data_IF_541615423346
#
_entry.id   IF_541615423346
#
_cell.length_a   1.000
_cell.length_b   1.000
_cell.length_c   1.000
_cell.angle_alpha   90.00
_cell.angle_beta   90.00
_cell.angle_gamma   90.00
#
_symmetry.space_group_name_H-M   'P 1'
#
loop_
_entity.id
_entity.type
_entity.pdbx_description
1 polymer ?
#
# COMPACT_ATOMS: atom_id res chain seq x y z
N UNK A 1 -8.65 -2.04 -5.54
CA UNK A 1 -8.54 -0.72 -4.99
C UNK A 1 -9.72 0.38 -4.77
N UNK A 2 -9.48 1.47 -4.46
CA UNK A 2 -10.49 2.24 -3.84
C UNK A 2 -11.92 2.10 -5.18
N UNK A 3 -13.21 2.30 -4.74
CA UNK A 3 -14.25 2.14 -5.46
C UNK A 3 -14.44 0.48 -6.23
N UNK A 4 -13.86 0.08 -6.24
CA UNK A 4 -14.25 -1.78 -6.65
C UNK A 4 -15.27 -2.28 -6.33
N UNK A 5 -15.86 -2.10 -5.29
CA UNK A 5 -17.10 -2.61 -4.19
C UNK A 5 -16.28 -4.04 -3.68
N UNK A 6 -17.66 -4.52 -3.00
CA UNK A 6 -17.61 -5.41 -2.70
C UNK A 6 -18.78 -6.05 -2.83
N UNK A 7 -19.09 -6.56 -3.86
CA UNK A 7 -19.94 -7.34 -4.76
C UNK A 7 -19.86 -8.38 -5.64
N UNK A 8 -20.57 -9.58 -6.09
CA UNK A 8 -20.22 -11.22 -5.96
C UNK A 8 -19.43 -10.29 -7.32
N UNK A 9 -19.53 -9.28 -8.70
CA UNK A 9 -18.73 -9.06 -9.63
C UNK A 9 -17.49 -8.49 -9.15
N UNK A 10 -17.41 -7.75 -8.07
CA UNK A 10 -15.75 -7.37 -7.52
C UNK A 10 -15.47 -8.70 -7.05
N UNK A 11 -15.54 -9.67 -6.68
CA UNK A 11 -15.54 -11.12 -6.19
C UNK A 11 -14.74 -11.78 -7.41
N UNK A 12 -15.84 -11.44 -8.27
CA UNK A 12 -14.91 -12.43 -10.33
C UNK A 12 -14.30 -11.64 -10.39
N UNK A 13 -14.24 -10.19 -10.31
CA UNK A 13 -13.43 -9.45 -11.18
C UNK A 13 -11.82 -9.33 -10.26
N UNK A 14 -11.58 -10.02 -8.52
CA UNK A 14 -10.48 -9.95 -8.40
C UNK A 14 -9.85 -11.56 -8.79
N UNK A 15 -10.41 -12.33 -8.58
CA UNK A 15 -10.53 -13.92 -9.16
C UNK A 15 -9.82 -13.63 -10.51
N UNK A 16 -9.85 -13.65 -11.33
CA UNK A 16 -9.93 -12.80 -13.01
C UNK A 16 -8.41 -12.13 -12.96
N UNK A 17 -7.98 -11.15 -12.26
CA UNK A 17 -7.06 -10.74 -12.18
C UNK A 17 -5.82 -11.44 -11.58
N UNK A 18 -6.08 -11.89 -10.20
CA UNK A 18 -5.41 -12.98 -9.69
C UNK A 18 -4.78 -14.26 -10.82
N UNK A 19 -5.85 -14.61 -11.64
CA UNK A 19 -5.47 -15.62 -12.79
C UNK A 19 -4.49 -15.21 -13.89
N UNK A 20 -4.97 -13.86 -14.18
CA UNK A 20 -4.39 -12.76 -15.33
C UNK A 20 -2.81 -12.88 -14.61
N UNK A 21 -2.85 -11.98 -13.77
CA UNK A 21 -1.58 -11.94 -12.35
C UNK A 21 -0.13 -13.24 -12.77
N UNK A 22 -1.09 -14.53 -12.16
CA UNK A 22 -0.15 -15.38 -12.07
C UNK A 22 0.56 -16.14 -13.58
N UNK A 23 -0.58 -15.43 -14.44
CA UNK A 23 -0.26 -16.47 -15.94
C UNK A 23 1.00 -15.68 -16.73
N UNK A 24 0.59 -14.25 -16.25
CA UNK A 24 1.61 -13.31 -16.89
C UNK A 24 2.91 -12.74 -16.12
N UNK A 25 3.10 -13.54 -15.05
CA UNK A 25 4.12 -12.95 -13.92
C UNK A 25 3.96 -11.56 -13.68
N UNK A 26 2.75 -10.86 -13.49
CA UNK A 26 2.44 -9.28 -13.45
C UNK A 26 2.49 -9.34 -12.11
N UNK A 27 3.15 -7.89 -11.03
CA UNK A 27 2.77 -7.84 -9.41
C UNK A 27 0.90 -7.33 -9.73
N UNK A 28 0.50 -7.48 -8.66
CA UNK A 28 -0.50 -7.17 -8.05
C UNK A 28 -0.73 -6.24 -7.07
N UNK A 29 -1.51 -5.15 -6.74
CA UNK A 29 -1.32 -4.04 -5.86
C UNK A 29 -2.34 -4.23 -5.21
N UNK A 30 -2.79 -4.56 -3.68
CA UNK A 30 -4.20 -4.30 -3.30
C UNK A 30 -4.18 -3.44 -2.33
N UNK A 31 -5.28 -2.29 -2.57
CA UNK A 31 -5.43 -1.49 -1.31
C UNK A 31 -6.77 -1.36 -0.85
N UNK A 32 -7.91 -0.55 -0.08
CA UNK A 32 -8.98 -0.55 0.03
C UNK A 32 -10.09 -1.57 -0.52
N UNK A 33 -10.65 -1.41 -0.77
CA UNK A 33 -12.05 -2.72 -0.82
C UNK A 33 -11.37 -3.86 -1.28
N UNK A 34 -10.45 -3.70 -2.23
CA UNK A 34 -9.59 -5.09 -2.76
C UNK A 34 -8.73 -5.89 -1.42
N UNK A 35 -8.77 -4.94 -0.68
CA UNK A 35 -8.42 -5.72 1.03
C UNK A 35 -9.78 -6.54 1.71
N UNK A 36 -10.86 -5.40 1.82
CA UNK A 36 -11.68 -5.83 2.76
C UNK A 36 -11.97 -7.30 1.84
N UNK A 37 -12.53 -7.69 0.32
CA UNK A 37 -12.59 -8.77 -0.60
C UNK A 37 -11.44 -9.75 0.08
N UNK A 38 -10.35 -8.98 0.68
CA UNK A 38 -9.43 -10.20 0.61
C UNK A 38 -9.43 -11.30 2.09
N UNK A 39 -10.37 -10.24 3.07
CA UNK A 39 -11.43 -10.84 4.22
C UNK A 39 -12.34 -11.90 3.82
N UNK A 40 -12.86 -11.40 2.95
CA UNK A 40 -14.57 -11.96 2.58
C UNK A 40 -14.44 -13.63 1.83
N UNK A 41 -13.13 -13.26 1.09
CA UNK A 41 -13.04 -14.09 0.12
C UNK A 41 -12.48 -15.65 0.95
N UNK A 42 -13.11 -16.95 0.86
CA UNK A 42 -13.05 -17.75 0.66
C UNK A 42 -11.66 -18.19 -0.42
N UNK A 43 -10.56 -17.71 -0.44
CA UNK A 43 -9.83 -18.31 -1.40
C UNK A 43 -9.23 -19.62 -1.43
N UNK A 44 -10.60 -20.01 -2.45
CA UNK A 44 -10.02 -20.75 -3.29
C UNK A 44 -9.11 -20.60 -4.25
N UNK A 45 -8.62 -19.62 -4.67
CA UNK A 45 -7.90 -19.00 -5.66
C UNK A 45 -6.49 -19.15 -5.05
N UNK A 46 -5.52 -19.51 -5.39
CA UNK A 46 -3.89 -19.23 -5.04
C UNK A 46 -4.03 -17.46 -4.97
N UNK A 47 -3.05 -16.75 -4.44
CA UNK A 47 -2.76 -15.48 -4.19
C UNK A 47 -1.73 -15.33 -5.19
N UNK A 48 -1.61 -14.32 -6.42
CA UNK A 48 -0.34 -13.69 -7.09
C UNK A 48 0.97 -13.81 -6.17
N UNK A 49 2.25 -14.43 -6.70
CA UNK A 49 3.13 -14.73 -6.17
C UNK A 49 3.70 -13.17 -6.12
N UNK A 50 3.61 -12.51 -6.63
CA UNK A 50 4.22 -10.60 -6.48
C UNK A 50 3.08 -9.83 -5.73
N UNK A 51 3.15 -9.83 -5.25
CA UNK A 51 1.90 -8.81 -4.63
C UNK A 51 2.33 -8.10 -3.20
N UNK A 52 1.47 -6.90 -3.58
CA UNK A 52 1.61 -5.73 -2.74
C UNK A 52 0.68 -5.34 -1.85
N UNK A 53 0.28 -5.60 -0.56
CA UNK A 53 -0.63 -5.18 0.16
C UNK A 53 -0.20 -3.68 0.98
N UNK A 54 -1.51 -2.62 0.66
CA UNK A 54 -1.07 -1.24 1.47
C UNK A 54 -1.98 -1.12 2.20
N UNK A 55 -1.86 -1.21 3.43
CA UNK A 55 -3.32 -1.96 4.89
C UNK A 55 -3.20 -0.48 5.24
N UNK A 56 -3.70 0.53 5.62
CA UNK A 56 -4.54 1.08 6.50
C UNK A 56 -4.79 0.17 8.05
N UNK A 57 -4.34 0.66 9.45
CA UNK A 57 -4.08 -0.07 10.34
C UNK A 57 -5.76 -0.73 10.64
N UNK A 58 -6.88 0.00 10.26
CA UNK A 58 -8.24 -0.46 10.44
C UNK A 58 -8.23 -2.09 9.21
N UNK A 59 -7.88 -1.52 8.18
CA UNK A 59 -7.66 -2.62 7.27
C UNK A 59 -6.89 -3.94 7.46
N UNK A 60 -5.65 -3.48 8.01
CA UNK A 60 -4.66 -4.48 8.83
C UNK A 60 -5.36 -5.24 9.96
N UNK A 61 -6.13 -4.71 11.22
CA UNK A 61 -6.72 -5.43 11.67
C UNK A 61 -7.68 -6.15 11.31
N UNK A 62 -8.51 -5.71 9.96
CA UNK A 62 -9.68 -7.00 9.83
C UNK A 62 -8.99 -8.14 8.99
N UNK A 63 -7.68 -8.22 8.04
CA UNK A 63 -6.82 -8.76 7.89
C UNK A 63 -6.47 -10.06 8.33
N UNK A 64 -5.79 -9.37 9.86
CA UNK A 64 -5.51 -9.71 10.54
C UNK A 64 -6.67 -10.99 11.90
N UNK A 65 -8.03 -10.67 11.72
CA UNK A 65 -8.91 -10.79 12.33
C UNK A 65 -8.37 -10.60 14.02
N UNK A 66 -7.97 -9.02 13.98
CA UNK A 66 -7.69 -8.26 15.38
C UNK A 66 -8.43 -7.16 15.67
N UNK A 67 -8.54 -6.36 16.51
CA UNK A 67 -8.65 -4.92 16.77
C UNK A 67 -7.66 -4.11 15.96
N UNK A 68 -8.12 -2.35 16.24
CA UNK A 68 -6.89 -1.60 15.76
C UNK A 68 -6.33 -1.23 16.83
N UNK A 69 -6.28 -1.08 17.94
CA UNK A 69 -5.81 -1.11 19.42
C UNK A 69 -4.39 -1.69 19.09
N UNK A 70 -4.80 -3.37 18.88
CA UNK A 70 -3.70 -4.65 18.94
C UNK A 70 -2.88 -4.19 17.61
N UNK A 71 -3.15 -3.81 16.43
CA UNK A 71 -2.39 -3.26 15.24
C UNK A 71 -1.35 -2.16 15.81
N UNK A 72 -1.86 -1.01 15.98
CA UNK A 72 -1.23 0.14 16.56
C UNK A 72 -0.30 -0.03 17.85
N UNK A 73 -0.55 -0.74 18.86
CA UNK A 73 0.55 -1.49 19.51
C UNK A 73 1.71 -2.27 19.36
N UNK A 74 1.17 -2.70 17.96
CA UNK A 74 2.78 -3.61 17.80
C UNK A 74 2.69 -3.34 16.33
N UNK A 75 2.82 -2.68 15.27
CA UNK A 75 2.81 -2.16 14.27
C UNK A 75 3.63 -2.89 13.32
N UNK A 76 4.86 -3.37 14.07
CA UNK A 76 6.14 -4.31 13.57
C UNK A 76 5.57 -5.29 13.43
N UNK A 77 5.32 -6.09 14.23
CA UNK A 77 4.18 -7.26 14.14
C UNK A 77 3.32 -7.98 14.13
N UNK A 78 2.46 -6.78 13.51
CA UNK A 78 1.34 -6.56 12.72
C UNK A 78 1.69 -6.57 11.23
N UNK A 79 2.17 -6.00 10.73
CA UNK A 79 3.23 -5.97 9.47
C UNK A 79 3.66 -7.01 9.28
N UNK A 80 4.75 -7.71 10.40
CA UNK A 80 5.35 -9.24 9.97
C UNK A 80 4.32 -10.29 9.46
N UNK A 81 2.76 -10.15 10.54
CA UNK A 81 2.37 -11.37 10.51
C UNK A 81 1.21 -11.16 9.21
N UNK A 82 1.42 -9.93 8.40
CA UNK A 82 0.47 -9.78 7.43
C UNK A 82 1.13 -10.51 6.09
N UNK A 83 2.64 -9.88 6.26
CA UNK A 83 3.67 -10.62 5.49
C UNK A 83 3.47 -11.74 5.54
N UNK A 84 3.07 -12.57 6.46
CA UNK A 84 4.04 -13.70 6.47
C UNK A 84 2.11 -14.58 5.95
N UNK A 85 1.36 -14.00 6.53
CA UNK A 85 -0.17 -14.72 6.12
C UNK A 85 -0.26 -14.90 4.63
N UNK A 86 -0.19 -13.53 4.15
CA UNK A 86 -0.32 -13.48 2.46
C UNK A 86 1.03 -13.95 1.65
N UNK A 87 2.13 -14.08 2.32
CA UNK A 87 3.72 -13.96 1.82
C UNK A 87 3.47 -12.52 0.90
N UNK A 88 3.07 -11.62 1.05
CA UNK A 88 3.26 -10.56 0.06
C UNK A 88 4.26 -9.51 0.73
N UNK A 89 4.58 -8.00 -0.28
CA UNK A 89 5.35 -7.48 0.32
C UNK A 89 3.64 -5.91 1.32
N UNK A 90 4.06 -5.69 2.01
CA UNK A 90 3.15 -4.98 3.45
C UNK A 90 3.61 -3.38 3.44
N UNK A 91 2.28 -2.92 2.92
CA UNK A 91 2.89 -1.16 3.42
C UNK A 91 1.83 -0.85 4.39
N UNK A 92 2.22 -1.27 6.11
CA UNK A 92 0.96 -0.60 6.81
C UNK A 92 1.25 0.94 6.63
N UNK A 93 0.03 1.20 6.01
CA UNK A 93 0.25 3.05 6.37
C UNK A 93 -0.02 3.12 8.00
N UNK A 94 0.19 5.28 7.94
CA UNK A 94 0.27 5.55 9.54
C UNK A 94 1.39 6.70 9.28
N UNK A 95 1.23 6.65 10.50
CA UNK A 95 2.36 7.91 11.16
C UNK A 95 3.26 6.65 11.34
N UNK A 96 4.75 7.21 10.40
CA UNK A 96 5.79 6.55 10.02
C UNK A 96 5.25 4.95 9.18
N UNK A 97 4.95 5.05 7.95
CA UNK A 97 4.75 3.74 7.28
C UNK A 97 5.49 2.94 7.20
N UNK A 98 5.24 1.36 8.03
CA UNK A 98 6.22 0.47 7.57
C UNK A 98 6.11 -0.41 5.83
N UNK A 99 7.25 -0.73 5.70
CA UNK A 99 7.02 -1.64 4.41
C UNK A 99 7.67 -2.85 4.87
N UNK A 100 7.15 -4.00 5.34
CA UNK A 100 7.35 -5.30 5.54
C UNK A 100 7.57 -6.36 4.39
N UNK A 101 8.70 -7.17 3.78
CA UNK A 101 9.05 -8.06 3.20
C UNK A 101 9.48 -9.04 3.52
N UNK A 102 10.00 -10.15 2.86
CA UNK A 102 11.01 -11.01 2.68
C UNK A 102 11.73 -11.11 2.14
N UNK A 103 13.38 -10.88 2.76
CA UNK A 103 14.26 -10.92 2.51
C UNK A 103 15.28 -12.31 2.88
N UNK A 104 16.84 -12.07 1.98
CA UNK A 104 17.47 -13.19 3.07
C UNK A 104 18.00 -13.21 4.54
N UNK A 105 17.60 -14.57 5.07
CA UNK A 105 17.51 -14.55 6.63
C UNK A 105 16.44 -14.18 7.00
N UNK A 106 15.32 -14.04 6.26
CA UNK A 106 13.98 -13.75 6.91
C UNK A 106 13.41 -12.25 6.95
N UNK A 107 12.15 -12.15 8.26
CA UNK A 107 11.49 -10.56 7.67
C UNK A 107 12.84 -9.48 7.17
N UNK A 108 12.39 -8.48 6.59
CA UNK A 108 13.14 -7.27 6.61
C UNK A 108 12.10 -6.08 7.03
N UNK A 109 12.51 -5.15 7.12
CA UNK A 109 11.81 -3.73 7.20
C UNK A 109 12.03 -2.82 6.72
N UNK A 110 11.25 -1.64 6.22
CA UNK A 110 11.82 -0.40 5.85
C UNK A 110 10.87 0.86 6.71
N UNK A 111 11.38 1.65 7.47
CA UNK A 111 10.54 2.88 8.16
C UNK A 111 10.58 3.82 6.94
N UNK A 112 9.47 4.94 7.12
CA UNK A 112 9.11 5.72 6.47
C UNK A 112 9.09 6.71 7.25
N UNK A 113 10.12 8.31 7.73
CA UNK A 113 9.68 9.03 8.53
C UNK A 113 9.77 10.41 8.36
N UNK A 114 9.26 10.11 6.87
CA UNK A 114 8.50 11.85 6.36
C UNK A 114 7.31 11.76 6.22
N UNK A 115 6.79 12.73 6.11
CA UNK A 115 4.92 13.02 6.11
C UNK A 115 4.52 14.04 6.96
N UNK A 116 3.41 14.28 6.95
CA UNK A 116 3.03 15.41 7.76
C UNK A 116 1.28 15.03 8.02
N UNK A 117 0.46 15.82 9.22
CA UNK A 117 -0.36 15.03 9.96
C UNK A 117 -1.52 15.62 8.31
N UNK A 118 -1.27 16.60 7.29
CA UNK A 118 -2.16 17.51 6.61
C UNK A 118 -2.16 15.88 5.28
N UNK A 119 -1.45 14.78 5.48
CA UNK A 119 -1.74 13.24 4.66
C UNK A 119 -3.15 12.68 5.12
N UNK A 120 -3.65 13.15 6.86
CA UNK A 120 -4.51 12.44 7.10
C UNK A 120 -6.26 12.52 6.73
N UNK A 121 -5.97 12.84 4.83
CA UNK A 121 -7.06 12.98 4.13
C UNK A 121 -7.13 11.99 3.07
N UNK A 122 -8.78 11.89 2.64
CA UNK A 122 -9.28 10.74 1.45
C UNK A 122 -8.38 10.98 0.63
N UNK A 123 -8.07 9.97 -0.09
CA UNK A 123 -7.25 9.92 -1.44
C UNK A 123 -6.07 9.72 -1.10
N UNK A 124 -5.42 9.95 -0.06
CA UNK A 124 -4.07 9.74 -0.36
C UNK A 124 -3.42 8.57 -0.47
N UNK A 125 -3.87 7.45 0.15
CA UNK A 125 -4.08 5.93 -0.13
C UNK A 125 -3.72 5.61 -1.65
N UNK A 126 -4.64 6.37 -2.28
CA UNK A 126 -5.08 5.99 -3.79
C UNK A 126 -3.84 6.64 -4.53
N UNK A 127 -3.44 7.60 -3.90
CA UNK A 127 -2.40 8.35 -4.71
C UNK A 127 -1.21 7.32 -4.12
N UNK A 128 -1.00 7.48 -3.02
CA UNK A 128 0.25 5.94 -2.92
C UNK A 128 0.17 5.09 -4.12
N UNK A 129 -0.68 4.67 -3.86
CA UNK A 129 -1.30 3.40 -4.49
C UNK A 129 -1.10 3.54 -6.10
N UNK A 130 -1.41 4.37 -6.52
CA UNK A 130 -0.75 4.76 -8.06
C UNK A 130 0.59 4.57 -8.01
N UNK A 131 1.38 5.92 -7.18
CA UNK A 131 2.38 5.79 -7.42
C UNK A 131 3.49 4.42 -7.81
N UNK A 132 3.31 3.54 -6.43
CA UNK A 132 3.86 2.40 -6.25
C UNK A 132 3.31 1.83 -7.34
N UNK A 133 2.45 1.82 -8.20
CA UNK A 133 2.10 1.06 -9.31
C UNK A 133 2.69 1.58 -10.43
N UNK A 134 2.80 2.57 -10.61
CA UNK A 134 3.74 3.49 -11.82
C UNK A 134 5.52 3.01 -12.06
N UNK A 135 6.11 3.20 -10.45
CA UNK A 135 7.02 2.30 -10.10
C UNK A 135 7.89 0.76 -10.65
N UNK A 136 6.18 -0.10 -10.26
CA UNK A 136 6.52 -1.26 -10.59
C UNK A 136 6.20 -1.43 -12.20
N UNK A 137 5.32 -0.50 -12.90
CA UNK A 137 5.11 -0.07 -14.39
C UNK A 137 6.77 -0.25 -15.12
N UNK A 138 7.80 0.28 -14.16
CA UNK A 138 8.95 0.96 -14.71
C UNK A 138 10.14 -0.76 -14.22
N UNK A 139 9.62 -1.58 -14.05
CA UNK A 139 10.07 -3.02 -13.53
C UNK A 139 11.29 -2.96 -12.28
N UNK A 140 11.15 -2.19 -11.42
CA UNK A 140 11.50 -2.20 -9.76
C UNK A 140 10.83 -3.42 -9.34
N UNK A 141 11.92 -3.84 -8.55
CA UNK A 141 11.24 -5.07 -7.33
C UNK A 141 9.94 -4.79 -6.27
N UNK A 142 8.89 -5.15 -5.78
CA UNK A 142 7.89 -5.20 -5.15
C UNK A 142 8.41 -4.36 -4.08
N UNK A 143 9.96 -4.79 -3.35
CA UNK A 143 10.42 -3.98 -2.66
C UNK A 143 10.67 -2.58 -2.37
N UNK A 144 12.06 -2.47 -3.70
CA UNK A 144 12.07 -1.25 -3.63
C UNK A 144 10.74 -0.34 -4.39
N UNK A 145 10.27 -0.79 -5.36
CA UNK A 145 9.23 0.27 -5.62
C UNK A 145 8.34 0.51 -4.52
N UNK A 146 8.12 -0.17 -3.33
CA UNK A 146 6.88 -0.26 -2.45
C UNK A 146 7.96 0.94 -0.69
N UNK A 147 9.39 0.58 -0.93
CA UNK A 147 10.05 1.74 -0.27
C UNK A 147 10.11 2.96 -1.00
N UNK A 148 10.36 3.19 -2.38
CA UNK A 148 10.47 4.17 -3.14
C UNK A 148 9.24 4.97 -3.07
N UNK A 149 8.07 4.16 -3.31
CA UNK A 149 6.52 4.47 -3.08
C UNK A 149 6.50 5.37 -2.23
N UNK A 150 6.57 5.07 -1.29
CA UNK A 150 6.43 5.60 0.41
C UNK A 150 6.83 7.35 0.48
N UNK A 151 8.24 6.69 0.11
CA UNK A 151 9.35 8.12 0.17
C UNK A 151 8.97 9.09 -0.75
N UNK A 152 8.69 8.99 -1.73
CA UNK A 152 8.14 9.59 -2.79
C UNK A 152 7.03 10.62 -2.35
N UNK A 153 6.18 9.39 -1.62
CA UNK A 153 4.67 10.19 -1.70
C UNK A 153 4.92 11.07 -0.18
N UNK A 154 5.35 10.71 0.59
CA UNK A 154 5.90 11.31 1.77
C UNK A 154 6.46 12.30 1.57
N UNK A 155 7.48 12.47 0.80
CA UNK A 155 8.16 13.86 0.58
C UNK A 155 7.82 14.85 -0.25
N UNK A 156 6.93 14.22 -1.38
CA UNK A 156 5.83 15.43 -1.91
C UNK A 156 4.94 16.28 -1.23
N UNK A 157 3.89 15.07 -0.15
CA UNK A 157 3.12 15.99 0.93
C UNK A 157 3.84 16.85 1.84
N UNK A 158 5.71 16.88 2.26
CA UNK A 158 6.16 17.99 2.88
C UNK A 158 6.61 19.08 2.19
N UNK A 159 6.76 18.61 0.68
CA UNK A 159 6.51 19.87 -0.45
C UNK A 159 5.69 20.44 -0.22
N UNK A 160 4.73 19.62 -0.86
CA UNK A 160 3.37 20.41 -0.32
C UNK A 160 2.58 21.45 0.64
N UNK A 161 2.84 20.83 1.56
CA UNK A 161 3.05 21.66 3.02
C UNK A 161 3.44 22.54 2.93
N UNK A 162 4.45 22.70 2.38
CA UNK A 162 5.75 23.53 2.75
C UNK A 162 5.17 25.25 1.85
N UNK A 163 4.27 24.91 1.07
CA UNK A 163 3.98 26.01 0.45
C UNK A 163 2.49 26.23 0.80
N UNK A 164 1.54 25.35 1.23
CA UNK A 164 0.23 25.88 1.43
C UNK A 164 -0.08 25.17 3.15
N UNK A 165 0.76 24.63 3.79
CA UNK A 165 0.71 24.61 4.72
C UNK A 165 -0.10 23.28 5.62
N UNK A 166 -0.33 22.65 6.38
CA UNK A 166 -1.08 20.91 6.18
C UNK A 166 -2.54 21.66 6.40
N UNK A 167 -2.74 22.46 6.75
CA UNK A 167 -4.66 22.12 6.59
C UNK A 167 -5.33 22.63 5.23
N UNK A 168 -5.68 21.43 4.95
CA UNK A 168 -6.35 21.54 3.96
C UNK A 168 -5.43 21.21 2.43
N UNK A 169 -4.49 20.67 2.98
CA UNK A 169 -3.65 19.51 2.02
C UNK A 169 -4.60 18.21 1.19
N UNK A 170 -4.79 18.61 0.11
CA UNK A 170 -5.21 17.64 -0.86
C UNK A 170 -4.30 16.16 -1.48
N UNK A 171 -4.70 15.47 -2.29
CA UNK A 171 -4.57 14.65 -3.20
C UNK A 171 -3.27 15.17 -4.51
N UNK A 172 -4.28 16.26 -4.41
CA UNK A 172 -3.46 16.60 -6.45
C UNK A 172 -2.48 17.82 -5.46
N UNK A 173 -2.44 18.26 -4.64
CA UNK A 173 -1.16 18.78 -4.44
C UNK A 173 -0.09 18.09 -4.16
N UNK A 174 -0.28 16.93 -3.62
CA UNK A 174 1.00 15.39 -3.79
C UNK A 174 1.22 15.37 -4.82
N UNK A 175 0.09 15.07 -5.83
CA UNK A 175 0.72 14.61 -7.57
C UNK A 175 1.03 15.49 -8.02
N UNK A 176 0.79 16.98 -8.10
CA UNK A 176 1.71 17.92 -7.95
C UNK A 176 3.28 18.03 -8.03
N UNK A 177 3.48 17.95 -6.47
CA UNK A 177 4.94 17.77 -6.17
C UNK A 177 5.76 16.45 -6.25
N UNK A 178 4.96 15.59 -6.46
CA UNK A 178 5.68 14.36 -7.13
C UNK A 178 6.53 14.46 -8.44
N UNK A 179 5.62 15.45 -9.26
CA UNK A 179 6.60 15.95 -10.57
C UNK A 179 7.41 16.35 -10.33
N UNK A 180 8.02 17.89 -9.52
CA UNK A 180 8.58 17.99 -8.70
C UNK A 180 10.01 17.52 -8.69
N UNK A 181 9.61 16.28 -7.80
CA UNK A 181 10.53 15.43 -7.42
C UNK A 181 10.98 14.03 -8.47
N UNK A 182 10.63 14.44 -9.47
CA UNK A 182 10.98 13.66 -10.32
C UNK A 182 11.79 13.79 -11.69
N UNK A 183 11.68 15.17 -11.45
CA UNK A 183 12.64 15.83 -12.95
C UNK A 183 13.56 15.28 -12.94
N UNK A 184 14.33 15.20 -13.62
CA UNK A 184 16.09 14.63 -13.79
C UNK A 184 16.48 16.27 -14.51
N UNK A 185 17.25 16.93 -14.01
CA UNK A 185 18.27 18.03 -14.49
C UNK A 185 19.00 17.64 -15.73
#
# INVERSE_FOLDING_TARGET
GPGLGQTAWSEQMIQRVFWEAEKRDVPVIMDADALNLLTQLKLSSKLPKNLILTPHPGEAARLLNTNISNVESDRFGSAAKLQKKFNATVVLKGSGSIVCYKGNGGQKWGLCNSGNPGMATGGMGDVLTGIIAGILAQGLSLKDAAEAGVDLHSKAADLASLETGEVGLTPSDVISELRSLLRYD
#
